data_IF_741344978245
#
_entry.id   IF_741344978245
#
_cell.length_a   1.000
_cell.length_b   1.000
_cell.length_c   1.000
_cell.angle_alpha   90.00
_cell.angle_beta   90.00
_cell.angle_gamma   90.00
#
_symmetry.space_group_name_H-M   'P 1'
#
loop_
_entity.id
_entity.type
_entity.pdbx_description
1 polymer ?
#
# COMPACT_ATOMS: atom_id res chain seq x y z
N UNK A 1 5.33 -26.25 -4.95
CA UNK A 1 4.62 -26.13 -3.52
C UNK A 1 4.47 -24.64 -3.31
N UNK A 2 3.81 -23.82 -3.69
CA UNK A 2 4.00 -22.59 -2.94
C UNK A 2 3.01 -22.96 -1.76
N UNK A 3 4.11 -22.80 -0.29
CA UNK A 3 3.93 -22.77 0.48
C UNK A 3 3.78 -21.07 1.00
N UNK A 4 2.02 -20.78 1.07
CA UNK A 4 1.52 -19.82 0.88
C UNK A 4 1.39 -19.12 2.89
N UNK A 5 2.64 -18.56 2.95
CA UNK A 5 2.51 -18.11 4.49
C UNK A 5 1.25 -17.03 4.14
N UNK A 6 0.00 -17.42 4.99
CA UNK A 6 -1.04 -16.94 5.30
C UNK A 6 -0.22 -14.90 5.06
N UNK A 7 -1.27 -13.92 4.45
CA UNK A 7 -0.07 -12.74 4.92
C UNK A 7 -0.39 -12.55 6.27
N UNK A 8 0.63 -11.64 6.56
CA UNK A 8 0.32 -11.33 8.31
C UNK A 8 -0.95 -10.17 8.52
N UNK A 9 -1.53 -9.75 7.31
CA UNK A 9 -3.01 -8.84 6.81
C UNK A 9 -3.90 -10.17 6.62
N UNK A 10 -4.25 -11.05 6.67
CA UNK A 10 -5.39 -12.16 6.01
C UNK A 10 -6.64 -11.76 6.86
N UNK A 11 -6.26 -11.73 8.34
CA UNK A 11 -7.73 -11.54 9.09
C UNK A 11 -7.39 -9.96 9.82
N UNK A 12 -6.87 -8.82 9.42
CA UNK A 12 -7.22 -7.86 9.98
C UNK A 12 -7.74 -6.75 9.06
N UNK A 13 -8.58 -6.19 9.62
CA UNK A 13 -8.99 -5.15 9.12
C UNK A 13 -8.76 -3.87 8.81
N UNK A 14 -9.08 -3.14 8.12
CA UNK A 14 -8.33 -1.85 7.97
C UNK A 14 -8.26 -0.77 9.15
N UNK A 15 -9.06 -0.84 10.01
CA UNK A 15 -8.96 -0.29 11.19
C UNK A 15 -7.79 -0.75 12.36
N UNK A 16 -7.56 -1.98 11.98
CA UNK A 16 -6.85 -2.37 12.98
C UNK A 16 -4.94 -2.56 11.94
N UNK A 17 -5.17 -1.85 11.00
CA UNK A 17 -3.75 -1.80 10.12
C UNK A 17 -3.60 -0.50 10.06
N UNK A 18 -4.28 0.73 10.61
CA UNK A 18 -3.83 1.84 10.38
C UNK A 18 -2.79 2.33 11.46
N UNK A 19 -3.37 1.55 12.72
CA UNK A 19 -2.03 1.48 14.02
C UNK A 19 -0.76 1.49 13.77
N UNK A 20 -0.62 0.29 12.87
CA UNK A 20 0.58 -0.38 12.54
C UNK A 20 1.31 0.61 11.71
N UNK A 21 0.63 0.90 10.61
CA UNK A 21 1.47 1.74 9.93
C UNK A 21 1.84 3.29 10.36
N UNK A 22 1.23 3.67 11.31
CA UNK A 22 1.12 5.12 11.95
C UNK A 22 2.32 4.63 13.01
N UNK A 23 2.46 3.08 13.46
CA UNK A 23 3.80 3.19 14.13
C UNK A 23 4.99 3.13 13.54
N UNK A 24 4.79 2.08 12.45
CA UNK A 24 6.19 2.05 11.31
C UNK A 24 6.46 3.26 11.21
N UNK A 25 6.00 4.21 10.95
CA UNK A 25 6.24 5.68 9.68
C UNK A 25 6.81 6.21 11.10
N UNK A 26 6.82 6.18 12.48
CA UNK A 26 7.12 6.99 13.78
C UNK A 26 9.00 6.15 14.06
N UNK A 27 8.35 4.86 13.97
CA UNK A 27 9.91 4.01 14.31
C UNK A 27 11.12 4.17 13.46
N UNK A 28 10.50 4.12 12.39
CA UNK A 28 11.89 3.88 11.43
C UNK A 28 11.77 5.12 10.45
N UNK A 29 13.20 5.24 10.42
CA UNK A 29 13.66 6.40 9.61
C UNK A 29 13.06 5.81 8.04
N UNK A 30 13.22 4.62 7.15
CA UNK A 30 13.35 4.46 6.07
C UNK A 30 12.62 2.71 6.13
N UNK A 31 11.57 2.88 4.86
CA UNK A 31 10.91 1.59 4.88
C UNK A 31 11.94 0.40 4.59
N UNK A 32 11.66 -0.67 5.33
CA UNK A 32 11.63 -2.17 4.67
C UNK A 32 11.46 -2.24 3.84
N UNK A 33 11.81 -3.08 2.38
CA UNK A 33 11.45 -3.71 1.54
C UNK A 33 10.52 -5.14 1.66
N UNK A 34 10.61 -5.82 2.83
CA UNK A 34 9.75 -6.67 3.56
C UNK A 34 8.31 -6.30 3.46
N UNK A 35 8.32 -5.30 4.68
CA UNK A 35 7.24 -4.53 5.13
C UNK A 35 6.56 -4.03 4.15
N UNK A 36 6.86 -2.96 2.75
CA UNK A 36 6.13 -2.71 1.48
C UNK A 36 5.93 -4.05 1.24
N UNK A 37 6.43 -4.90 0.47
CA UNK A 37 6.07 -5.87 -0.01
C UNK A 37 4.83 -6.53 0.92
N UNK A 38 4.72 -7.15 1.59
CA UNK A 38 3.90 -7.31 2.31
C UNK A 38 2.38 -6.64 2.58
N UNK A 39 2.50 -5.42 2.82
CA UNK A 39 1.20 -4.42 2.31
C UNK A 39 0.85 -4.29 1.32
N UNK A 40 2.00 -4.01 0.36
CA UNK A 40 1.99 -4.29 -1.60
C UNK A 40 1.05 -5.33 -1.89
N UNK A 41 1.26 -6.75 -1.57
CA UNK A 41 0.71 -7.90 -1.41
C UNK A 41 -0.85 -7.54 -1.04
N UNK A 42 -1.19 -7.66 0.10
CA UNK A 42 -2.23 -7.12 0.85
C UNK A 42 -3.00 -6.28 0.12
N UNK A 43 -2.60 -5.04 -0.30
CA UNK A 43 -3.55 -4.24 -1.09
C UNK A 43 -3.82 -4.25 -2.38
N UNK A 44 -3.02 -5.36 -3.30
CA UNK A 44 -3.59 -6.06 -4.45
C UNK A 44 -4.18 -7.05 -3.93
N UNK A 45 -4.51 -7.77 -3.57
CA UNK A 45 -5.59 -8.56 -3.20
C UNK A 45 -6.94 -8.05 -2.99
N UNK A 46 -6.62 -7.13 -2.16
CA UNK A 46 -7.92 -6.34 -1.88
C UNK A 46 -8.71 -5.98 -3.51
N UNK A 47 -7.60 -5.38 -4.25
CA UNK A 47 -8.07 -4.66 -5.54
C UNK A 47 -8.92 -6.41 -6.33
N UNK A 48 -7.89 -7.45 -6.31
CA UNK A 48 -8.59 -8.59 -6.77
C UNK A 48 -9.89 -9.29 -6.18
N UNK A 49 -9.78 -9.24 -5.02
CA UNK A 49 -10.82 -9.43 -4.03
C UNK A 49 -12.34 -8.63 -4.32
N UNK A 50 -12.14 -7.42 -5.70
CA UNK A 50 -12.97 -6.08 -5.68
C UNK A 50 -13.54 -5.53 -4.26
N UNK A 51 -12.55 -5.15 -3.50
CA UNK A 51 -12.80 -4.44 -2.70
C UNK A 51 -12.13 -2.99 -2.98
N UNK A 52 -12.62 -2.54 -3.99
CA UNK A 52 -11.59 -0.92 -4.42
C UNK A 52 -12.67 0.01 -3.33
N UNK A 53 -13.64 0.01 -2.69
CA UNK A 53 -13.66 1.39 -1.44
C UNK A 53 -12.76 1.38 -0.54
N UNK A 54 -12.74 0.02 -0.05
CA UNK A 54 -11.66 0.21 0.86
C UNK A 54 -10.09 0.43 0.56
N UNK A 55 -9.64 -0.22 -0.81
CA UNK A 55 -8.31 0.70 -1.52
C UNK A 55 -8.36 1.60 -1.73
N UNK A 56 -9.11 2.38 -2.41
CA UNK A 56 -9.67 4.15 -2.43
C UNK A 56 -9.23 4.52 -0.91
N UNK A 57 -9.95 4.02 0.22
CA UNK A 57 -9.98 4.53 1.58
C UNK A 57 -8.64 4.58 1.90
N UNK A 58 -7.84 3.24 1.31
CA UNK A 58 -6.46 3.07 2.09
C UNK A 58 -5.70 4.07 2.04
N UNK A 59 -5.63 4.11 0.05
CA UNK A 59 -4.49 5.10 -0.31
C UNK A 59 -5.20 6.76 -0.14
N UNK A 60 -6.22 7.32 0.39
CA UNK A 60 -6.32 8.33 1.14
C UNK A 60 -5.62 8.19 2.29
N UNK A 61 -5.60 7.27 3.31
CA UNK A 61 -4.79 7.66 3.91
C UNK A 61 -3.37 7.64 4.12
N UNK A 62 -2.82 6.31 3.10
CA UNK A 62 -1.01 6.21 2.91
C UNK A 62 -0.81 7.35 2.59
N UNK A 63 -1.34 8.04 1.34
CA UNK A 63 -0.61 9.13 0.85
C UNK A 63 -0.94 10.44 2.01
N UNK A 64 -1.91 10.62 2.67
CA UNK A 64 -1.99 11.54 3.40
C UNK A 64 -0.67 11.69 4.71
N UNK A 65 -0.34 10.59 5.18
CA UNK A 65 0.62 9.90 6.32
C UNK A 65 2.26 9.95 5.51
N UNK A 66 2.28 9.89 4.57
CA UNK A 66 3.06 9.36 3.54
C UNK A 66 3.92 10.74 2.94
N UNK A 67 3.03 11.68 2.59
CA UNK A 67 3.66 12.96 2.27
C UNK A 67 4.31 14.25 2.63
N UNK A 68 4.12 13.54 4.82
CA UNK A 68 4.92 14.60 5.23
C UNK A 68 6.38 13.52 5.52
N UNK A 69 6.83 12.45 4.78
CA UNK A 69 7.99 11.68 5.12
C UNK A 69 8.75 12.07 3.94
N UNK A 70 10.16 11.21 4.25
CA UNK A 70 11.03 11.35 3.11
C UNK A 70 11.20 10.64 2.16
N UNK A 71 12.29 11.18 0.93
CA UNK A 71 11.86 9.72 -0.76
C UNK A 71 12.08 8.84 -0.54
N UNK A 72 12.32 8.40 0.82
CA UNK A 72 12.26 6.75 0.65
C UNK A 72 10.94 6.24 1.21
N UNK A 73 10.38 7.13 2.04
CA UNK A 73 8.79 6.91 1.79
C UNK A 73 8.17 6.91 0.83
N UNK A 74 8.10 7.73 0.35
CA UNK A 74 7.60 8.63 -1.07
C UNK A 74 7.73 7.25 -2.18
N UNK A 75 8.82 6.85 -2.37
CA UNK A 75 9.38 5.54 -3.20
C UNK A 75 8.92 4.10 -2.78
N UNK A 76 8.45 3.85 -1.71
CA UNK A 76 7.83 2.72 -1.34
C UNK A 76 6.71 2.99 -1.30
N UNK A 77 5.44 4.32 -1.04
CA UNK A 77 4.32 4.61 -1.51
C UNK A 77 3.84 4.28 -3.22
N UNK A 78 5.31 4.73 -4.31
CA UNK A 78 4.61 4.74 -5.41
C UNK A 78 5.25 2.35 -5.56
N UNK A 79 5.42 2.21 -4.83
CA UNK A 79 5.58 0.77 -4.58
C UNK A 79 4.26 -0.05 -4.22
N UNK A 80 3.77 0.52 -3.38
CA UNK A 80 2.41 0.16 -3.31
C UNK A 80 1.25 0.41 -4.18
N UNK A 81 1.10 1.52 -4.62
CA UNK A 81 0.62 2.03 -5.87
C UNK A 81 0.48 0.95 -6.94
N UNK A 82 2.22 0.79 -7.44
CA UNK A 82 1.94 -0.25 -8.67
C UNK A 82 1.81 -1.50 -8.26
N UNK A 83 1.36 -2.25 -6.74
CA UNK A 83 1.17 -3.59 -6.55
C UNK A 83 0.10 -3.38 -6.59
N UNK A 84 -0.94 -2.21 -6.15
CA UNK A 84 -1.81 -2.51 -6.60
C UNK A 84 -2.56 -2.35 -7.88
N UNK A 85 -2.44 -1.22 -9.00
CA UNK A 85 -2.73 -1.39 -10.02
C UNK A 85 -2.45 -2.49 -10.95
N UNK A 86 -1.40 -3.22 -10.20
CA UNK A 86 -0.79 -4.78 -11.04
C UNK A 86 -2.25 -5.42 -10.87
N UNK A 87 -2.94 -5.17 -9.47
CA UNK A 87 -4.12 -6.14 -8.93
C UNK A 87 -5.70 -5.44 -9.65
N UNK A 88 -5.87 -4.19 -9.86
CA UNK A 88 -6.94 -3.65 -10.58
C UNK A 88 -6.63 -3.44 -12.15
N UNK A 89 -5.67 -3.61 -12.87
CA UNK A 89 -5.35 -4.15 -14.08
C UNK A 89 -5.98 -5.57 -14.32
N UNK A 90 -5.41 -6.55 -13.21
CA UNK A 90 -5.77 -7.78 -13.42
C UNK A 90 -7.31 -8.35 -13.62
N UNK A 91 -7.96 -7.71 -12.34
CA UNK A 91 -9.41 -7.83 -11.90
C UNK A 91 -9.89 -6.60 -12.93
N UNK A 92 -10.23 -5.55 -13.55
CA UNK A 92 -11.31 -4.22 -13.91
C UNK A 92 -10.39 -4.23 -14.97
N UNK A 93 -9.81 -4.81 -15.54
CA UNK A 93 -8.48 -3.99 -16.89
C UNK A 93 -8.36 -2.70 -17.27
N UNK A 94 -8.49 -1.91 -15.75
CA UNK A 94 -7.90 -0.34 -15.53
C UNK A 94 -7.39 -0.24 -14.42
N UNK A 95 -7.05 0.88 -14.80
CA UNK A 95 -6.12 1.54 -12.98
C UNK A 95 -7.06 2.37 -12.10
N UNK A 96 -6.92 2.70 -11.14
CA UNK A 96 -7.52 2.95 -9.96
C UNK A 96 -6.89 4.98 -10.35
N UNK A 97 -7.66 5.58 -10.54
CA UNK A 97 -6.87 6.91 -9.68
C UNK A 97 -6.70 6.83 -8.44
N UNK A 98 -5.43 6.87 -8.24
CA UNK A 98 -4.87 7.34 -6.22
C UNK A 98 -3.53 8.42 -6.73
N UNK A 99 -3.83 9.75 -6.22
CA UNK A 99 -2.91 10.79 -5.93
C UNK A 99 -1.22 9.74 -5.47
N UNK A 100 -0.46 10.09 -6.41
CA UNK A 100 1.00 10.17 -6.55
C UNK A 100 1.47 10.77 -6.87
N UNK A 101 1.69 12.65 -6.69
CA UNK A 101 2.18 13.45 -6.58
C UNK A 101 3.04 13.81 -5.16
N UNK A 102 4.55 13.85 -5.34
CA UNK A 102 5.38 13.84 -3.79
C UNK A 102 6.22 15.06 -4.76
N UNK A 103 6.00 16.51 -3.84
CA UNK A 103 6.68 17.45 -5.09
C UNK A 103 8.75 16.63 -5.05
N UNK A 104 9.02 16.71 -3.70
CA UNK A 104 10.53 15.79 -3.95
C UNK A 104 11.13 14.71 -5.02
N UNK A 105 9.93 14.15 -5.63
CA UNK A 105 9.88 12.96 -6.57
C UNK A 105 9.03 13.27 -7.73
N UNK A 106 10.34 13.95 -9.04
CA UNK A 106 9.54 13.94 -9.82
C UNK A 106 10.38 12.75 -10.89
N UNK A 107 8.74 11.70 -10.89
CA UNK A 107 8.76 10.09 -11.06
C UNK A 107 7.83 10.49 -12.24
#
# INVERSE_FOLDING_TARGET
MKNTLLSPFANLTWEQIKPGIKAWIKTEREPSTVDVDMLGSHLRQLALDRNIEIVHTCFKFLYRVFSTLNCSWHRAYFSLVNAVQQGMVARYGKLLYLKNNFPCCHI
#
